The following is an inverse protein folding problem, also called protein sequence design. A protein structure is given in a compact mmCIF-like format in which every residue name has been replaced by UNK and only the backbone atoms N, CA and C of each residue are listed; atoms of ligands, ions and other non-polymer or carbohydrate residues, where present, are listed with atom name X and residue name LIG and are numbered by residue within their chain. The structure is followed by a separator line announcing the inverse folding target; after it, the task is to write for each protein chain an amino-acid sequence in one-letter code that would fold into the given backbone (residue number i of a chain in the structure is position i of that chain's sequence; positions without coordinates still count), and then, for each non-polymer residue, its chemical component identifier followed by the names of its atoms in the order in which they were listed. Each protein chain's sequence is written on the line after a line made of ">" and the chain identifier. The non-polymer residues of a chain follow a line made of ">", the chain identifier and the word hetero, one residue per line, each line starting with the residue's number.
data_IF_483053245949
#
_entry.id   IF_483053245949
#
_cell.length_a   1.000
_cell.length_b   1.000
_cell.length_c   1.000
_cell.angle_alpha   90.00
_cell.angle_beta   90.00
_cell.angle_gamma   90.00
#
_symmetry.space_group_name_H-M   'P 1'
#
loop_
_entity.id
_entity.type
_entity.pdbx_description
1 polymer ?
#
# COMPACT_ATOMS: atom_id res chain seq x y z
N UNK A 1 -7.54 58.56 -17.79
CA UNK A 1 -8.89 58.99 -17.42
C UNK A 1 -8.68 58.15 -15.89
N UNK A 2 -8.55 58.91 -14.91
CA UNK A 2 -8.50 58.38 -13.38
C UNK A 2 -9.89 58.58 -13.29
N UNK A 3 -10.98 57.43 -12.90
CA UNK A 3 -12.44 57.46 -12.42
C UNK A 3 -11.98 57.15 -10.71
N UNK A 4 -12.46 58.57 -10.31
CA UNK A 4 -12.46 58.32 -8.72
C UNK A 4 -13.79 57.97 -8.09
N UNK A 5 -13.12 56.13 -7.56
CA UNK A 5 -14.17 55.84 -6.85
C UNK A 5 -14.43 55.90 -5.58
N UNK A 6 -16.12 56.32 -5.78
CA UNK A 6 -16.90 56.77 -4.80
C UNK A 6 -16.82 56.01 -3.59
N UNK A 7 -17.53 57.15 -1.98
CA UNK A 7 -17.35 56.16 -1.40
C UNK A 7 -18.37 55.51 -1.01
N UNK A 8 -19.25 55.54 -1.67
CA UNK A 8 -21.05 54.10 -2.10
C UNK A 8 -19.90 53.05 -2.88
N UNK A 9 -19.41 53.82 -4.37
CA UNK A 9 -18.45 52.41 -4.96
C UNK A 9 -17.54 51.66 -4.32
N UNK A 10 -16.74 52.07 -2.80
CA UNK A 10 -16.02 51.97 -2.13
C UNK A 10 -17.08 50.54 -1.28
N UNK A 11 -17.84 51.23 -0.71
CA UNK A 11 -18.54 50.37 0.18
C UNK A 11 -19.36 49.34 -0.12
N UNK A 12 -19.83 49.09 -2.20
CA UNK A 12 -20.31 47.76 -2.70
C UNK A 12 -19.50 46.89 -2.84
N UNK A 13 -17.71 47.59 -3.06
CA UNK A 13 -16.89 46.79 -2.90
C UNK A 13 -16.12 45.55 -2.10
N UNK A 14 -16.65 46.59 -0.91
CA UNK A 14 -15.98 46.34 0.43
C UNK A 14 -17.04 45.14 0.41
N UNK A 15 -18.14 45.65 0.57
CA UNK A 15 -19.54 44.42 1.00
C UNK A 15 -19.25 43.26 0.00
N UNK A 16 -19.11 43.34 -1.43
CA UNK A 16 -18.80 42.24 -1.99
C UNK A 16 -17.80 41.31 -1.89
N UNK A 17 -16.86 41.72 -1.60
CA UNK A 17 -15.42 41.12 -1.07
C UNK A 17 -15.38 40.26 0.14
N UNK A 18 -15.99 40.93 1.19
CA UNK A 18 -16.41 40.91 2.73
C UNK A 18 -17.31 39.33 2.18
N UNK A 19 -18.37 39.72 1.50
CA UNK A 19 -20.02 38.45 1.02
C UNK A 19 -18.70 36.96 0.76
N UNK A 20 -17.74 37.49 -0.95
CA UNK A 20 -17.17 36.84 -0.96
C UNK A 20 -15.94 35.92 0.29
N UNK A 21 -15.61 36.31 0.90
CA UNK A 21 -14.64 35.98 2.43
C UNK A 21 -15.86 34.97 2.96
N UNK A 22 -17.01 35.03 2.81
CA UNK A 22 -18.10 34.31 3.90
C UNK A 22 -17.97 33.40 3.14
N UNK A 23 -18.14 32.65 1.92
CA UNK A 23 -17.87 31.99 1.07
C UNK A 23 -16.66 30.92 0.81
N UNK A 24 -15.80 31.79 0.65
CA UNK A 24 -14.05 31.67 0.67
C UNK A 24 -13.54 30.79 1.99
N UNK A 25 -14.18 29.63 1.81
CA UNK A 25 -13.35 28.98 2.96
C UNK A 25 -12.07 29.32 3.44
N UNK A 26 -11.73 30.11 4.54
CA UNK A 26 -10.80 30.79 5.36
C UNK A 26 -9.66 29.49 5.31
N UNK A 27 -8.56 29.29 4.50
CA UNK A 27 -7.92 28.32 4.55
C UNK A 27 -7.23 28.37 6.03
N UNK A 28 -7.72 27.94 6.77
CA UNK A 28 -7.35 27.47 8.25
C UNK A 28 -6.06 26.51 7.89
N UNK A 29 -4.78 26.48 8.74
CA UNK A 29 -4.00 25.78 8.27
C UNK A 29 -4.10 24.22 8.24
N UNK A 30 -4.40 23.76 6.91
CA UNK A 30 -4.38 22.44 6.55
C UNK A 30 -4.23 21.24 7.13
N UNK A 31 -4.43 21.18 8.16
CA UNK A 31 -4.27 19.82 9.03
C UNK A 31 -5.45 18.98 9.64
N UNK A 32 -6.63 19.80 10.02
CA UNK A 32 -7.98 19.44 10.22
C UNK A 32 -8.51 18.13 9.08
N UNK A 33 -8.44 18.39 8.17
CA UNK A 33 -8.30 17.53 7.00
C UNK A 33 -7.46 15.95 7.19
N UNK A 34 -6.08 16.38 7.64
CA UNK A 34 -4.98 14.95 7.75
C UNK A 34 -5.71 14.84 9.28
N UNK A 35 -6.35 14.90 10.47
CA UNK A 35 -6.31 14.72 11.61
C UNK A 35 -8.37 14.28 11.49
N UNK A 36 -8.90 14.25 10.54
CA UNK A 36 -10.43 14.11 10.54
C UNK A 36 -10.21 12.15 10.34
N UNK A 37 -11.40 12.25 11.17
CA UNK A 37 -11.85 10.52 11.44
C UNK A 37 -12.17 9.76 9.52
N UNK A 38 -11.57 8.97 9.32
CA UNK A 38 -11.67 8.32 8.22
C UNK A 38 -11.82 7.02 8.07
N UNK A 39 -13.50 6.88 7.19
CA UNK A 39 -14.16 5.75 7.16
C UNK A 39 -13.51 4.72 5.96
N UNK A 40 -14.11 3.73 6.08
CA UNK A 40 -13.63 2.68 4.78
C UNK A 40 -14.36 3.03 3.57
N UNK A 41 -14.07 3.59 2.25
CA UNK A 41 -14.77 3.86 1.14
C UNK A 41 -15.51 2.57 0.78
N UNK A 42 -16.18 2.98 -0.14
CA UNK A 42 -17.19 1.46 -0.97
C UNK A 42 -15.86 0.82 -2.16
N UNK A 43 -15.31 -0.24 -1.81
CA UNK A 43 -14.29 -0.72 -2.75
C UNK A 43 -15.01 -1.29 -3.93
N UNK A 44 -14.79 -1.41 -5.14
CA UNK A 44 -15.02 -2.74 -6.13
C UNK A 44 -15.52 -3.97 -5.71
N UNK A 45 -16.73 -4.49 -6.38
CA UNK A 45 -16.95 -5.95 -5.74
C UNK A 45 -16.68 -7.14 -6.61
N UNK A 46 -15.58 -7.00 -7.00
CA UNK A 46 -14.83 -8.07 -7.49
C UNK A 46 -14.03 -9.06 -6.83
N UNK A 47 -13.61 -9.81 -6.52
CA UNK A 47 -12.74 -10.90 -6.34
C UNK A 47 -11.23 -10.61 -5.88
N UNK A 48 -11.07 -10.11 -6.73
CA UNK A 48 -9.60 -9.18 -6.66
C UNK A 48 -9.98 -8.24 -7.10
N UNK A 49 -8.90 -7.13 -6.17
CA UNK A 49 -9.10 -5.92 -6.89
C UNK A 49 -7.43 -5.02 -7.07
N UNK A 50 -7.35 -5.19 -9.02
CA UNK A 50 -5.79 -4.15 -9.02
C UNK A 50 -6.10 -2.93 -8.53
N UNK A 51 -4.99 -2.47 -7.40
CA UNK A 51 -4.65 -1.14 -7.09
C UNK A 51 -3.40 -0.64 -8.31
N UNK A 52 -3.65 0.16 -8.99
CA UNK A 52 -2.72 1.15 -9.63
C UNK A 52 -1.72 0.94 -9.01
N UNK A 53 -0.03 1.14 -8.98
CA UNK A 53 0.71 1.36 -8.09
C UNK A 53 1.43 2.71 -8.38
N UNK A 54 1.39 2.47 -9.73
CA UNK A 54 1.97 4.23 -10.35
C UNK A 54 0.90 5.03 -11.35
N UNK A 55 1.90 6.13 -11.63
CA UNK A 55 0.57 7.42 -11.94
C UNK A 55 0.37 7.37 -13.20
N UNK A 56 -0.06 7.68 -14.10
CA UNK A 56 -0.58 7.78 -15.65
C UNK A 56 -0.25 6.26 -16.42
N UNK A 57 -0.70 5.25 -15.68
CA UNK A 57 -0.77 4.14 -16.33
C UNK A 57 -1.66 4.22 -17.29
N UNK A 58 -1.65 3.67 -18.36
CA UNK A 58 -2.56 3.62 -19.85
C UNK A 58 -3.28 2.14 -19.27
N UNK A 59 -4.80 2.39 -19.59
CA UNK A 59 -5.87 1.49 -19.51
C UNK A 59 -6.15 1.40 -20.98
N UNK A 60 -5.93 0.46 -21.83
CA UNK A 60 -5.98 0.00 -22.92
C UNK A 60 -6.88 -0.92 -23.53
N UNK A 61 -7.43 -0.25 -24.84
CA UNK A 61 -8.28 -1.38 -25.16
C UNK A 61 -8.38 -2.99 -26.03
N UNK A 62 -7.07 -3.09 -25.89
CA UNK A 62 -6.68 -4.09 -26.31
C UNK A 62 -4.95 -4.71 -25.23
N UNK A 63 -4.54 -5.11 -24.79
CA UNK A 63 -3.66 -5.70 -24.45
C UNK A 63 -1.82 -6.13 -25.10
N UNK A 64 -1.91 -4.38 -25.56
CA UNK A 64 -0.21 -4.13 -26.21
C UNK A 64 0.16 -2.94 -25.61
N UNK A 65 1.28 -2.27 -25.97
CA UNK A 65 1.71 -1.01 -25.57
C UNK A 65 2.60 -0.43 -26.86
N UNK A 66 2.10 -1.21 -28.09
CA UNK A 66 2.71 -1.11 -29.34
C UNK A 66 2.16 0.76 -29.70
N UNK A 67 3.16 1.20 -29.68
CA UNK A 67 2.59 2.70 -29.73
C UNK A 67 1.76 3.53 -31.32
N UNK A 68 2.84 2.20 -32.51
CA UNK A 68 1.46 2.16 -33.62
C UNK A 68 0.18 2.04 -33.47
N UNK A 69 -0.30 1.65 -32.47
CA UNK A 69 -1.75 0.90 -32.84
C UNK A 69 -2.32 1.49 -32.10
N UNK A 70 -2.17 2.95 -31.16
CA UNK A 70 -3.13 3.49 -30.23
C UNK A 70 -3.69 3.38 -29.17
N UNK A 71 -3.51 2.44 -29.01
CA UNK A 71 -4.59 1.62 -27.62
C UNK A 71 -5.58 2.05 -26.63
N UNK A 72 -4.43 2.98 -26.02
CA UNK A 72 -4.35 4.08 -24.58
C UNK A 72 -6.17 4.78 -25.37
N UNK A 73 -6.53 4.13 -23.74
CA UNK A 73 -8.22 4.62 -24.08
C UNK A 73 -8.45 5.65 -22.69
N UNK A 74 -7.37 6.01 -22.10
CA UNK A 74 -7.72 6.18 -20.59
C UNK A 74 -6.29 6.35 -19.62
N UNK A 75 -6.49 7.27 -18.61
CA UNK A 75 -5.22 7.18 -17.80
C UNK A 75 -5.53 6.78 -16.68
N UNK A 76 -5.11 5.98 -15.91
CA UNK A 76 -4.94 6.05 -13.94
C UNK A 76 -4.09 6.44 -13.76
N UNK A 77 -4.43 6.77 -12.80
CA UNK A 77 -3.52 7.78 -11.41
C UNK A 77 -3.23 6.29 -10.59
N UNK A 78 -1.87 6.38 -9.70
CA UNK A 78 -1.83 6.16 -8.57
C UNK A 78 -3.13 5.58 -7.41
N UNK A 79 -2.98 4.65 -6.91
CA UNK A 79 -4.41 3.95 -5.64
C UNK A 79 -5.79 4.14 -6.60
N UNK A 80 -5.74 3.91 -8.01
CA UNK A 80 -6.89 3.64 -8.94
C UNK A 80 -7.69 2.25 -8.91
N UNK A 81 -8.77 1.79 -8.00
CA UNK A 81 -8.71 0.72 -8.14
C UNK A 81 -9.47 -0.01 -9.05
N UNK A 82 -9.47 -1.27 -9.50
CA UNK A 82 -9.85 -1.60 -11.31
C UNK A 82 -10.35 -3.06 -10.46
N UNK A 83 -11.33 -3.42 -11.24
CA UNK A 83 -11.77 -4.93 -11.10
C UNK A 83 -11.06 -5.72 -11.81
N UNK A 84 -10.59 -6.87 -11.39
CA UNK A 84 -9.95 -7.74 -11.64
C UNK A 84 -10.40 -8.78 -12.09
N UNK A 85 -10.26 -9.17 -13.53
CA UNK A 85 -10.63 -10.60 -14.53
C UNK A 85 -10.20 -11.53 -14.22
N UNK A 86 -8.99 -11.44 -15.18
CA UNK A 86 -8.41 -12.89 -15.62
C UNK A 86 -7.24 -11.82 -16.33
N UNK A 87 -5.67 -12.69 -15.65
CA UNK A 87 -4.47 -11.97 -16.87
C UNK A 87 -4.34 -12.68 -17.57
N UNK A 88 -4.22 -11.78 -19.16
CA UNK A 88 -4.11 -12.42 -20.37
C UNK A 88 -2.65 -12.28 -21.05
N UNK A 89 -2.21 -13.02 -22.12
CA UNK A 89 -0.89 -12.65 -22.44
C UNK A 89 -1.58 -11.53 -23.72
N UNK A 90 -0.39 -10.53 -23.26
CA UNK A 90 -0.19 -9.75 -24.36
C UNK A 90 0.90 -9.63 -25.66
N UNK A 91 0.61 -8.38 -25.79
CA UNK A 91 2.15 -7.90 -26.69
C UNK A 91 2.75 -6.77 -26.50
N UNK A 92 3.80 -7.06 -25.03
CA UNK A 92 4.60 -6.01 -24.50
C UNK A 92 6.17 -5.96 -25.15
N UNK A 93 5.98 -4.86 -26.13
CA UNK A 93 7.31 -4.17 -26.69
C UNK A 93 8.21 -3.55 -25.83
N UNK A 94 9.43 -2.92 -26.66
CA UNK A 94 10.72 -2.29 -25.61
C UNK A 94 11.25 -2.96 -24.28
N UNK A 95 11.26 -4.49 -24.70
CA UNK A 95 12.36 -5.27 -23.33
C UNK A 95 11.44 -5.99 -22.25
N UNK A 96 10.19 -5.47 -21.98
CA UNK A 96 10.13 -5.63 -20.60
C UNK A 96 9.48 -6.86 -20.55
N UNK A 97 9.87 -7.87 -19.34
CA UNK A 97 10.44 -9.47 -19.30
C UNK A 97 8.28 -9.58 -19.26
N UNK A 98 7.73 -8.84 -18.18
CA UNK A 98 6.32 -9.42 -17.96
C UNK A 98 5.48 -8.99 -19.57
N UNK A 99 5.09 -10.18 -19.98
CA UNK A 99 3.61 -10.25 -21.61
C UNK A 99 2.51 -10.38 -20.82
N UNK A 100 2.45 -9.73 -19.70
CA UNK A 100 0.76 -10.03 -18.94
C UNK A 100 0.36 -8.55 -19.14
N UNK A 101 -1.17 -8.69 -19.22
CA UNK A 101 -2.30 -7.83 -18.84
C UNK A 101 -3.26 -8.35 -18.16
N UNK A 102 -3.73 -7.75 -16.98
CA UNK A 102 -4.78 -7.75 -16.39
C UNK A 102 -6.23 -7.16 -17.28
N UNK A 103 -6.79 -7.90 -17.41
CA UNK A 103 -8.75 -7.83 -18.23
C UNK A 103 -9.42 -7.40 -16.91
N UNK A 104 -10.12 -6.01 -17.27
CA UNK A 104 -10.97 -5.40 -16.46
C UNK A 104 -12.26 -5.35 -17.68
N UNK A 105 -13.85 -4.23 -17.31
CA UNK A 105 -14.99 -4.30 -17.46
C UNK A 105 -14.43 -3.23 -18.97
N UNK A 106 -13.27 -2.36 -18.40
CA UNK A 106 -13.11 -1.28 -19.56
C UNK A 106 -11.85 -0.98 -20.51
N UNK A 107 -11.40 -2.75 -20.06
CA UNK A 107 -10.37 -2.27 -21.00
C UNK A 107 -8.91 -3.49 -20.90
N UNK A 108 -7.95 -3.42 -20.68
CA UNK A 108 -6.62 -3.99 -20.50
C UNK A 108 -5.50 -3.38 -19.80
N UNK A 109 -4.69 -3.34 -18.70
CA UNK A 109 -4.08 -2.77 -17.91
C UNK A 109 -2.48 -3.77 -17.71
N UNK A 110 -1.15 -3.09 -17.90
CA UNK A 110 -0.15 -4.07 -17.58
C UNK A 110 -0.04 -4.69 -16.07
N UNK A 111 -0.01 -5.84 -16.45
CA UNK A 111 0.13 -6.51 -14.83
C UNK A 111 0.96 -5.91 -13.74
N UNK A 112 2.49 -5.59 -14.25
CA UNK A 112 3.61 -5.19 -13.18
C UNK A 112 2.84 -3.80 -12.39
N UNK A 113 2.36 -2.99 -13.22
CA UNK A 113 1.52 -1.71 -12.55
C UNK A 113 0.33 -2.34 -11.25
N UNK A 114 0.01 -3.29 -11.34
CA UNK A 114 -1.18 -3.38 -10.80
C UNK A 114 -0.73 -4.46 -9.39
N UNK A 115 -1.00 -4.50 -8.23
CA UNK A 115 -1.09 -4.98 -7.21
C UNK A 115 -2.10 -5.59 -6.36
N UNK A 116 -2.76 -6.98 -6.79
CA UNK A 116 -3.40 -7.38 -6.64
C UNK A 116 -3.43 -7.60 -5.22
N UNK A 117 -5.31 -7.31 -4.97
CA UNK A 117 -5.99 -6.82 -3.59
C UNK A 117 -7.23 -7.37 -3.48
N UNK A 118 -7.68 -7.31 -2.60
CA UNK A 118 -9.17 -7.94 -1.78
C UNK A 118 -9.68 -6.86 -0.99
N UNK A 119 -11.47 -7.21 -1.06
CA UNK A 119 -12.12 -6.42 -0.22
C UNK A 119 -12.38 -6.84 1.23
N UNK A 120 -11.84 -7.39 2.57
CA UNK A 120 -12.04 -8.29 3.15
C UNK A 120 -12.61 -7.68 4.76
N UNK A 121 -13.61 -6.89 4.27
CA UNK A 121 -12.89 -5.59 5.83
C UNK A 121 -13.73 -6.91 7.20
N UNK A 122 -13.16 -6.88 7.93
CA UNK A 122 -13.42 -7.25 9.87
C UNK A 122 -14.76 -6.63 10.63
N UNK A 123 -15.00 -7.40 11.54
CA UNK A 123 -15.95 -7.22 12.45
C UNK A 123 -14.82 -6.26 13.82
N UNK A 124 -14.91 -5.17 13.90
CA UNK A 124 -13.70 -4.21 15.00
C UNK A 124 -13.83 -4.55 16.21
N UNK A 125 -13.23 -4.85 16.96
CA UNK A 125 -13.08 -4.93 18.63
C UNK A 125 -13.68 -3.58 19.10
N UNK A 126 -14.65 -3.72 20.25
CA UNK A 126 -14.85 -2.65 20.96
C UNK A 126 -13.62 -1.92 21.90
N UNK A 127 -12.94 -2.61 22.32
CA UNK A 127 -12.07 -2.25 23.69
C UNK A 127 -10.66 -3.09 23.22
N UNK A 128 -9.90 -2.99 23.98
CA UNK A 128 -8.21 -3.87 23.74
C UNK A 128 -8.42 -5.05 24.53
N UNK A 129 -7.85 -5.66 24.01
CA UNK A 129 -7.50 -7.23 24.84
C UNK A 129 -7.12 -6.86 25.83
N UNK A 130 -7.67 -7.49 26.94
CA UNK A 130 -6.85 -7.08 28.54
C UNK A 130 -5.89 -7.61 28.77
N UNK A 131 -4.92 -6.91 29.51
CA UNK A 131 -3.66 -7.17 29.77
C UNK A 131 -2.57 -7.04 28.74
N UNK A 132 -3.15 -6.43 27.41
CA UNK A 132 -2.08 -6.70 26.39
C UNK A 132 -2.08 -5.06 26.22
N UNK A 133 -0.47 -4.94 25.86
CA UNK A 133 0.04 -3.44 25.38
C UNK A 133 -0.56 -2.77 24.45
N UNK A 134 -0.89 -3.93 23.64
CA UNK A 134 -1.43 -3.70 21.93
C UNK A 134 -1.65 -4.93 20.66
N UNK A 135 -1.89 -5.17 19.65
CA UNK A 135 -1.92 -6.20 19.04
C UNK A 135 -1.52 -6.08 17.25
N UNK A 136 -1.02 -7.00 17.04
CA UNK A 136 -0.68 -7.16 15.68
C UNK A 136 -1.73 -7.15 15.13
N UNK A 137 -2.20 -6.60 13.05
CA UNK A 137 -3.16 -6.43 12.62
C UNK A 137 -3.00 -6.47 11.04
N UNK A 138 -3.54 -7.33 10.53
CA UNK A 138 -2.77 -7.08 8.34
C UNK A 138 -4.14 -6.20 7.98
N UNK A 139 -3.80 -5.50 6.98
CA UNK A 139 -4.90 -4.95 6.20
C UNK A 139 -5.20 -5.97 5.03
N UNK A 140 -6.69 -6.10 5.39
CA UNK A 140 -7.38 -6.92 4.50
C UNK A 140 -8.51 -6.36 3.61
N UNK A 141 -8.22 -4.99 3.17
CA UNK A 141 -8.83 -4.39 1.96
C UNK A 141 -7.56 -3.76 1.38
N UNK A 142 -7.98 -2.82 0.42
CA UNK A 142 -6.69 -2.28 -0.61
C UNK A 142 -6.18 -1.41 0.22
N UNK A 143 -6.64 -0.24 0.46
CA UNK A 143 -5.83 0.50 1.32
C UNK A 143 -7.22 0.52 2.76
N UNK A 144 -6.45 1.67 3.36
CA UNK A 144 -7.65 2.49 4.58
C UNK A 144 -6.34 3.81 4.83
N UNK A 145 -7.60 5.03 4.50
CA UNK A 145 -6.95 6.34 4.92
C UNK A 145 -6.64 6.26 6.36
N UNK A 146 -5.41 7.35 6.38
CA UNK A 146 -5.25 7.65 7.92
C UNK A 146 -5.52 8.82 8.99
N UNK A 147 -6.08 9.02 10.09
CA UNK A 147 -6.39 10.42 10.40
C UNK A 147 -4.90 10.44 11.32
N UNK A 148 -4.41 11.34 11.13
CA UNK A 148 -3.13 11.59 12.35
C UNK A 148 -3.72 12.44 13.41
N UNK A 149 -2.67 11.49 14.64
CA UNK A 149 -2.63 12.29 15.69
C UNK A 149 -1.07 12.51 16.27
N UNK A 150 -0.82 13.95 16.64
CA UNK A 150 0.41 14.25 17.82
C UNK A 150 1.14 15.27 16.31
N UNK A 151 2.14 15.14 16.41
CA UNK A 151 3.50 15.86 16.21
C UNK A 151 3.88 15.25 14.74
N UNK A 152 4.01 16.17 13.51
CA UNK A 152 4.17 15.56 12.01
C UNK A 152 5.91 15.72 12.62
N UNK A 153 6.52 14.45 12.30
CA UNK A 153 7.43 14.13 12.33
C UNK A 153 8.21 13.42 11.36
N UNK A 154 7.85 12.35 10.94
CA UNK A 154 8.28 11.27 9.94
C UNK A 154 8.68 12.08 8.58
N UNK A 155 9.67 11.59 7.78
CA UNK A 155 9.78 11.68 6.74
C UNK A 155 8.51 11.47 5.46
N UNK A 156 8.16 10.59 6.26
CA UNK A 156 7.19 9.75 5.25
C UNK A 156 5.99 10.67 5.25
N UNK A 157 5.21 10.95 5.95
CA UNK A 157 4.25 11.79 6.36
C UNK A 157 4.74 13.47 5.86
N UNK A 158 5.72 14.01 6.23
CA UNK A 158 6.76 15.19 5.42
C UNK A 158 5.95 15.01 4.15
N UNK A 159 6.30 13.80 3.46
CA UNK A 159 6.52 13.26 2.18
C UNK A 159 5.29 13.68 1.22
N UNK A 160 4.59 12.79 2.09
CA UNK A 160 2.55 12.65 1.80
C UNK A 160 2.36 14.05 1.78
N UNK A 161 2.77 15.31 2.97
CA UNK A 161 2.09 16.21 2.92
C UNK A 161 2.86 17.30 1.41
N UNK A 162 3.65 17.09 1.09
CA UNK A 162 4.30 18.01 -0.01
C UNK A 162 4.09 17.81 -0.92
N UNK A 163 3.74 16.18 -1.44
CA UNK A 163 3.38 15.62 -2.44
C UNK A 163 1.69 15.16 -2.72
N UNK A 164 0.93 16.02 -1.50
CA UNK A 164 -0.72 16.00 -1.71
C UNK A 164 -0.77 14.68 -2.00
N UNK A 165 -0.39 13.95 -1.31
CA UNK A 165 -0.72 12.11 -1.43
C UNK A 165 -1.41 11.79 0.48
N UNK A 166 -2.79 11.45 0.43
CA UNK A 166 -3.37 10.67 1.79
C UNK A 166 -2.70 9.72 2.49
N UNK A 167 -1.95 9.63 3.50
CA UNK A 167 -1.67 9.16 4.58
C UNK A 167 -2.37 7.49 4.42
N UNK A 168 -1.72 6.37 4.03
CA UNK A 168 -2.56 5.43 4.08
C UNK A 168 -1.91 4.21 4.55
N UNK A 169 -2.35 2.75 4.89
CA UNK A 169 -1.95 1.83 4.83
C UNK A 169 -2.48 1.04 3.78
N UNK A 170 -1.64 0.05 3.37
CA UNK A 170 -2.19 -0.67 1.67
C UNK A 170 -1.96 -2.25 2.35
N UNK A 171 -3.10 -2.44 1.09
CA UNK A 171 -3.27 -4.60 1.38
C UNK A 171 -2.11 -5.08 1.63
N UNK A 172 -2.41 -6.21 2.79
CA UNK A 172 -1.26 -7.18 3.35
C UNK A 172 -0.17 -6.46 4.22
N UNK A 173 -0.20 -4.81 4.65
CA UNK A 173 0.99 -4.73 5.56
C UNK A 173 -0.14 -5.40 6.90
N UNK A 174 0.94 -5.35 7.65
CA UNK A 174 1.00 -5.64 9.10
C UNK A 174 1.67 -4.62 9.55
N UNK A 175 0.72 -4.30 10.88
CA UNK A 175 0.89 -2.72 11.54
C UNK A 175 0.65 -3.47 13.43
N UNK A 176 1.04 -2.74 14.17
CA UNK A 176 1.00 -2.57 15.56
C UNK A 176 -0.17 -1.46 16.07
N UNK A 177 -0.85 -1.89 16.49
CA UNK A 177 -2.26 -1.46 17.00
C UNK A 177 -2.05 -1.16 18.65
N UNK A 178 -2.27 -0.01 19.37
CA UNK A 178 -1.87 -0.10 20.39
C UNK A 178 -3.16 0.60 21.25
N UNK A 179 -4.07 1.35 20.55
CA UNK A 179 -5.57 1.79 21.10
C UNK A 179 -6.45 0.92 20.22
N UNK A 180 -7.47 1.30 20.95
CA UNK A 180 -9.01 1.17 19.82
C UNK A 180 -9.60 2.30 20.86
N UNK A 181 -10.24 3.26 19.78
CA UNK A 181 -11.74 4.15 20.14
C UNK A 181 -13.17 3.67 19.39
N UNK A 182 -14.33 4.60 19.83
CA UNK A 182 -14.89 4.06 19.09
C UNK A 182 -15.87 6.05 19.37
N UNK A 183 -15.23 7.06 19.24
CA UNK A 183 -15.95 8.46 19.75
C UNK A 183 -16.23 8.83 18.30
N UNK A 184 -15.82 8.66 17.52
CA UNK A 184 -16.68 8.91 16.08
C UNK A 184 -17.76 8.39 15.05
N UNK A 185 -18.62 7.15 16.07
CA UNK A 185 -19.03 6.43 15.52
C UNK A 185 -19.20 4.97 14.65
N UNK A 186 -18.04 5.20 14.54
CA UNK A 186 -17.40 3.75 14.12
C UNK A 186 -15.92 3.62 15.09
N UNK A 187 -15.51 2.26 14.97
CA UNK A 187 -14.55 1.61 15.90
C UNK A 187 -13.22 2.44 15.23
N UNK A 188 -12.73 2.86 15.65
CA UNK A 188 -10.81 3.20 14.97
C UNK A 188 -9.78 2.36 15.67
N UNK A 189 -8.96 1.85 15.33
CA UNK A 189 -7.74 1.16 15.32
C UNK A 189 -6.70 2.41 15.64
N UNK A 190 -5.70 2.55 16.20
CA UNK A 190 -4.40 3.11 16.58
C UNK A 190 -3.47 2.77 15.61
N UNK A 191 -2.53 2.79 15.29
CA UNK A 191 -1.03 2.53 14.55
C UNK A 191 -0.25 2.95 15.19
N UNK A 192 0.61 2.61 15.64
CA UNK A 192 1.78 3.33 16.48
C UNK A 192 2.88 2.37 16.08
N UNK A 193 4.17 3.22 16.02
CA UNK A 193 5.23 2.45 15.09
C UNK A 193 6.11 2.89 16.60
N UNK A 194 6.26 2.24 17.31
CA UNK A 194 7.01 2.82 18.95
C UNK A 194 8.16 2.25 18.93
N UNK A 195 9.23 2.73 19.45
CA UNK A 195 10.67 2.41 19.68
C UNK A 195 10.65 0.99 20.28
N UNK A 196 9.77 0.19 20.35
CA UNK A 196 9.81 -1.46 21.14
C UNK A 196 9.75 -2.55 20.28
N UNK A 197 10.17 -2.35 18.47
CA UNK A 197 10.52 -3.20 17.40
C UNK A 197 8.57 -2.93 16.76
N UNK A 198 8.34 -2.44 17.52
CA UNK A 198 6.43 -2.46 16.18
C UNK A 198 6.61 -1.30 14.99
N UNK A 199 7.66 -1.03 14.68
CA UNK A 199 7.86 0.06 13.16
C UNK A 199 9.14 0.75 13.23
N UNK A 200 9.23 2.01 12.77
CA UNK A 200 9.89 2.28 12.33
C UNK A 200 10.77 3.44 13.50
N UNK A 201 9.91 3.51 14.59
CA UNK A 201 10.24 4.17 15.87
C UNK A 201 9.56 5.63 15.60
N UNK A 202 8.93 6.15 14.83
CA UNK A 202 8.30 7.37 15.23
C UNK A 202 7.00 7.80 15.86
N UNK A 203 6.42 6.53 16.58
CA UNK A 203 5.58 6.70 17.92
C UNK A 203 6.33 7.48 18.80
N UNK A 204 7.54 7.58 19.05
CA UNK A 204 8.93 7.90 19.78
C UNK A 204 9.00 9.73 20.21
N UNK A 205 8.69 9.56 18.65
CA UNK A 205 8.14 11.84 18.67
C UNK A 205 6.62 12.04 18.45
N UNK A 206 5.69 11.23 18.77
CA UNK A 206 4.39 10.81 19.47
C UNK A 206 3.55 11.38 18.05
N UNK A 207 3.87 10.99 16.85
CA UNK A 207 3.03 10.66 15.71
C UNK A 207 2.38 9.49 15.60
N UNK A 208 1.47 9.55 15.62
CA UNK A 208 0.23 8.38 15.17
C UNK A 208 -0.56 8.50 14.37
N UNK A 209 -1.26 7.37 13.64
CA UNK A 209 -2.29 7.55 12.55
C UNK A 209 -3.70 6.72 13.28
N UNK A 210 -4.89 6.72 13.19
CA UNK A 210 -5.83 6.33 13.47
C UNK A 210 -6.14 5.52 12.16
N UNK A 211 -7.12 4.56 11.81
CA UNK A 211 -7.79 4.01 11.41
C UNK A 211 -8.93 3.26 11.51
N UNK A 212 -9.95 2.98 10.51
CA UNK A 212 -11.18 2.34 10.32
C UNK A 212 -10.48 1.01 10.46
N UNK A 213 -11.18 0.64 12.20
CA UNK A 213 -10.99 -0.99 12.41
C UNK A 213 -11.62 -1.80 11.26
N UNK A 214 -12.34 -1.93 10.71
CA UNK A 214 -13.38 -2.46 9.66
C UNK A 214 -11.82 -3.14 8.47
N UNK A 215 -10.98 -2.32 8.27
CA UNK A 215 -10.04 -2.55 7.68
C UNK A 215 -8.97 -3.67 8.21
N UNK A 216 -8.92 -3.68 9.68
CA UNK A 216 -7.63 -5.03 10.19
C UNK A 216 -8.12 -6.02 10.48
N UNK A 217 -8.00 -7.50 9.95
CA UNK A 217 -7.72 -8.32 10.79
C UNK A 217 -6.78 -8.75 11.94
N UNK A 218 -7.12 -8.60 13.03
CA UNK A 218 -6.38 -8.79 14.51
C UNK A 218 -5.68 -10.20 14.12
N UNK A 219 -4.63 -10.57 14.06
CA UNK A 219 -3.46 -11.48 14.08
C UNK A 219 -3.47 -12.28 15.22
N UNK A 220 -3.85 -13.41 15.32
CA UNK A 220 -3.31 -14.56 16.29
C UNK A 220 -2.28 -15.53 15.98
N UNK A 221 -2.27 -16.26 17.17
CA UNK A 221 -1.07 -17.01 17.52
C UNK A 221 -1.82 -18.50 16.42
N UNK A 222 -2.84 -18.50 15.50
CA UNK A 222 -2.83 -19.51 14.36
C UNK A 222 -2.83 -18.87 13.82
N UNK A 223 -2.65 -17.49 13.14
CA UNK A 223 -2.16 -17.11 11.83
C UNK A 223 -0.62 -16.64 11.53
N UNK A 224 -0.04 -17.44 12.59
CA UNK A 224 1.33 -17.12 12.47
C UNK A 224 2.40 -18.71 12.89
N UNK A 225 1.04 -19.63 13.32
CA UNK A 225 1.41 -21.23 13.69
C UNK A 225 2.08 -21.60 12.52
N UNK A 226 3.21 -22.84 12.27
CA UNK A 226 3.90 -23.58 11.45
C UNK A 226 2.36 -23.99 10.99
N UNK A 227 2.44 -24.52 9.34
CA UNK A 227 1.46 -24.94 8.65
C UNK A 227 1.78 -26.42 8.57
N UNK A 228 2.78 -26.83 9.29
CA UNK A 228 3.03 -28.62 9.33
C UNK A 228 3.64 -28.86 10.35
N UNK A 229 2.87 -28.33 11.89
CA UNK A 229 3.77 -28.73 13.08
C UNK A 229 4.54 -30.09 13.00
N UNK A 230 3.67 -31.10 13.32
CA UNK A 230 3.93 -32.11 13.45
C UNK A 230 5.20 -32.55 12.54
N UNK A 231 5.95 -32.01 11.84
CA UNK A 231 7.33 -32.10 11.06
C UNK A 231 8.18 -31.91 11.72
N UNK A 232 9.34 -32.80 11.83
CA UNK A 232 10.43 -32.55 12.47
C UNK A 232 10.77 -31.27 11.44
N UNK A 233 11.35 -29.91 12.11
CA UNK A 233 11.97 -28.73 11.85
C UNK A 233 12.93 -28.93 11.03
N UNK A 234 13.89 -30.17 11.49
CA UNK A 234 15.37 -30.43 10.82
C UNK A 234 15.22 -31.26 9.49
N UNK A 235 13.97 -31.96 9.00
CA UNK A 235 13.69 -32.46 8.02
C UNK A 235 12.86 -31.48 6.97
N UNK A 236 12.36 -30.15 7.41
CA UNK A 236 12.32 -28.81 6.50
C UNK A 236 13.25 -28.50 5.99
N UNK A 237 13.80 -28.01 4.52
CA UNK A 237 14.85 -27.54 3.72
C UNK A 237 14.33 -26.51 2.70
N UNK A 238 15.34 -25.60 2.49
CA UNK A 238 14.64 -24.86 1.33
C UNK A 238 15.71 -25.16 0.41
N UNK A 239 15.76 -24.96 -0.85
CA UNK A 239 16.83 -25.26 -1.63
C UNK A 239 16.22 -24.52 -3.02
N UNK A 240 17.60 -23.11 -2.94
CA UNK A 240 17.62 -22.27 -3.95
C UNK A 240 18.48 -22.66 -5.46
N UNK A 241 18.01 -22.89 -6.43
CA UNK A 241 19.04 -23.05 -7.91
C UNK A 241 19.10 -21.99 -8.67
N UNK A 242 20.05 -21.35 -7.84
CA UNK A 242 21.07 -19.69 -8.33
C UNK A 242 21.03 -19.85 -10.39
N UNK A 243 21.33 -20.76 -10.47
CA UNK A 243 21.43 -20.98 -12.06
C UNK A 243 19.96 -21.26 -12.39
N UNK A 244 19.04 -21.34 -12.60
CA UNK A 244 18.10 -21.78 -12.91
C UNK A 244 16.91 -20.65 -12.69
N UNK A 245 17.21 -20.29 -11.28
CA UNK A 245 16.30 -19.22 -10.44
C UNK A 245 15.19 -19.55 -10.39
N UNK A 246 15.15 -21.06 -9.23
CA UNK A 246 14.14 -21.28 -8.66
C UNK A 246 14.16 -21.89 -7.45
N UNK A 247 13.48 -21.73 -6.10
CA UNK A 247 13.23 -22.07 -4.76
C UNK A 247 12.24 -23.44 -4.84
N UNK A 248 12.85 -24.14 -4.35
CA UNK A 248 11.76 -25.69 -3.30
C UNK A 248 11.98 -25.68 -1.91
N UNK A 249 10.58 -25.52 -1.64
CA UNK A 249 10.24 -26.09 0.26
C UNK A 249 10.32 -27.77 -0.11
N UNK A 250 11.10 -27.99 1.29
CA UNK A 250 10.85 -29.21 1.20
C UNK A 250 10.31 -29.88 3.00
N UNK A 251 9.36 -30.87 2.92
CA UNK A 251 9.22 -31.42 4.33
C UNK A 251 9.28 -32.80 3.77
N UNK A 252 10.65 -33.16 4.23
CA UNK A 252 11.80 -34.62 4.57
C UNK A 252 12.36 -34.56 2.79
N UNK A 253 11.36 -35.54 1.84
CA UNK A 253 11.50 -35.53 0.44
C UNK A 253 10.34 -35.37 -0.36
N UNK A 254 9.30 -34.96 0.12
CA UNK A 254 8.29 -34.17 -0.50
C UNK A 254 8.54 -32.67 -0.61
N UNK A 255 8.09 -32.26 -1.63
CA UNK A 255 8.66 -31.22 -2.56
C UNK A 255 6.94 -30.36 -2.21
N UNK A 256 6.98 -29.30 -1.25
CA UNK A 256 5.43 -29.00 -0.92
C UNK A 256 5.26 -27.48 -1.60
N UNK A 257 6.07 -26.89 -2.12
CA UNK A 257 6.20 -25.55 -2.58
C UNK A 257 7.08 -25.43 -3.53
N UNK A 258 7.16 -24.72 -4.22
CA UNK A 258 7.88 -24.43 -5.66
C UNK A 258 7.41 -23.17 -6.19
N UNK A 259 8.52 -22.13 -6.60
CA UNK A 259 8.36 -20.65 -7.34
C UNK A 259 9.77 -20.92 -8.14
N UNK A 260 9.47 -19.62 -9.03
CA UNK A 260 10.55 -18.86 -9.11
C UNK A 260 11.44 -17.70 -8.30
N UNK A 261 12.02 -17.48 -8.80
CA UNK A 261 12.77 -16.49 -7.70
C UNK A 261 13.62 -15.77 -9.02
N UNK A 262 14.54 -14.56 -8.54
CA UNK A 262 15.02 -13.06 -9.01
C UNK A 262 16.34 -13.36 -7.39
N UNK A 263 17.23 -13.46 -7.73
CA UNK A 263 18.43 -13.70 -6.93
C UNK A 263 19.39 -12.51 -7.27
N UNK A 264 20.08 -12.56 -6.11
CA UNK A 264 21.42 -11.35 -6.34
C UNK A 264 21.94 -11.61 -7.58
N UNK A 265 22.68 -10.55 -8.94
CA UNK A 265 23.78 -10.42 -9.52
C UNK A 265 25.10 -11.07 -9.71
N UNK A 266 25.49 -12.08 -9.68
CA UNK A 266 26.78 -12.75 -9.92
C UNK A 266 28.01 -11.92 -11.36
N UNK A 267 27.55 -10.81 -11.66
CA UNK A 267 28.37 -10.47 -12.19
C UNK A 267 28.37 -8.53 -12.31
N UNK A 268 29.20 -7.82 -12.92
CA UNK A 268 29.10 -6.49 -12.69
C UNK A 268 29.01 -6.25 -14.22
N UNK A 269 27.35 -5.41 -14.00
CA UNK A 269 27.00 -4.94 -15.16
C UNK A 269 26.95 -4.33 -16.22
N UNK A 270 28.33 -3.24 -15.81
CA UNK A 270 29.36 -2.26 -16.51
C UNK A 270 30.24 -3.14 -17.24
N UNK A 271 31.11 -4.05 -16.67
CA UNK A 271 32.53 -4.52 -17.30
C UNK A 271 31.86 -6.09 -17.60
N UNK A 272 30.79 -6.55 -17.17
CA UNK A 272 30.60 -8.37 -17.90
C UNK A 272 31.34 -9.10 -17.23
N UNK A 273 32.22 -9.16 -15.71
CA UNK A 273 33.16 -9.69 -15.35
C UNK A 273 32.35 -10.40 -14.00
N UNK A 274 32.84 -11.48 -13.49
CA UNK A 274 32.14 -12.17 -11.89
C UNK A 274 32.30 -11.38 -11.55
N UNK A 275 31.07 -11.28 -10.41
CA UNK A 275 31.25 -10.18 -9.30
C UNK A 275 30.43 -10.61 -8.13
N UNK A 276 30.83 -10.76 -7.09
CA UNK A 276 30.09 -11.56 -6.05
C UNK A 276 29.46 -10.64 -5.04
N UNK A 277 29.48 -8.78 -5.38
CA UNK A 277 29.16 -7.74 -4.76
C UNK A 277 28.04 -8.00 -4.62
N UNK A 278 26.79 -8.53 -4.98
CA UNK A 278 25.40 -8.67 -4.93
C UNK A 278 24.95 -9.85 -4.96
N UNK A 279 25.82 -10.50 -5.09
CA UNK A 279 25.47 -12.29 -4.98
C UNK A 279 25.03 -13.01 -4.33
N UNK A 280 23.83 -13.64 -4.37
CA UNK A 280 23.38 -14.73 -3.19
C UNK A 280 24.36 -15.45 -2.91
N UNK A 281 24.92 -15.49 -1.55
CA UNK A 281 25.73 -16.36 -1.16
C UNK A 281 25.37 -17.77 -1.34
N UNK A 282 26.42 -19.09 -1.71
CA UNK A 282 25.86 -20.60 -2.40
C UNK A 282 26.42 -21.07 -0.73
N UNK A 283 25.64 -22.06 -0.72
CA UNK A 283 26.35 -22.76 0.83
C UNK A 283 24.56 -23.58 1.86
N UNK A 284 25.28 -24.46 2.58
CA UNK A 284 24.33 -24.28 3.60
C UNK A 284 23.91 -23.11 4.45
N UNK A 285 22.79 -22.54 4.46
CA UNK A 285 22.51 -21.03 5.16
C UNK A 285 21.21 -21.95 6.10
N UNK A 286 21.68 -21.04 7.53
CA UNK A 286 20.29 -21.44 8.37
C UNK A 286 19.45 -20.06 8.77
N UNK A 287 18.13 -20.39 8.79
CA UNK A 287 17.59 -18.94 9.14
C UNK A 287 17.62 -19.09 10.58
N UNK A 288 18.18 -17.64 10.81
CA UNK A 288 18.82 -17.13 11.90
C UNK A 288 16.99 -16.56 12.70
N UNK A 289 16.39 -15.85 12.01
CA UNK A 289 15.06 -14.72 12.47
C UNK A 289 14.15 -14.27 11.05
N UNK A 290 13.36 -13.81 11.21
CA UNK A 290 12.16 -13.86 10.38
C UNK A 290 11.63 -12.53 10.77
N UNK A 291 11.42 -11.44 9.61
CA UNK A 291 10.59 -10.17 9.82
C UNK A 291 9.25 -10.21 9.32
#
# INVERSE_FOLDING_TARGET
>A
MNQNLSRRDFLKIAGVSLGALAFSPYRLPYFDYLSAPKRLPEFPGSEIIGRVVENGIDLRNRPTNDDALNTSIGKLNADSLVEWNRQVVGNVIYGLSNQRYVETPQGYIYASVLQPTRNNPNTPIAEMPAGQPGFWAEVTVPYVNLAHEGTVQSPWLKSNIEYNFPPRLYYGQVVWIDQVRASNGFTEYRWNEDVNGHGYGYGAYGEFFWADGAAFKILTDEDVAPISPDFDPNEKKITADLDRQTLSCYEGTNEVYFCRISSGLSYDPATGLTSDKLATPVGNLLTHWKI
#
